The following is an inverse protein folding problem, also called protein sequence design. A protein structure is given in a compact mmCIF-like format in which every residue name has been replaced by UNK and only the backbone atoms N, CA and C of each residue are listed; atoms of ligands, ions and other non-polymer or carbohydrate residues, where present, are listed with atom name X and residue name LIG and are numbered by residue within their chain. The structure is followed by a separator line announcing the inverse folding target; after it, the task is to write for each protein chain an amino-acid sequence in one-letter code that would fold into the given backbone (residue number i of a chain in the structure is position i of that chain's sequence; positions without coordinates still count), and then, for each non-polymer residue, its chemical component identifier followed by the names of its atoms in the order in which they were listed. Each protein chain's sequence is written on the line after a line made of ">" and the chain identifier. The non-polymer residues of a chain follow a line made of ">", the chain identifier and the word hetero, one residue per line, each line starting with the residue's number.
data_IF_666603494818
#
_entry.id   IF_666603494818
#
_cell.length_a   1.000
_cell.length_b   1.000
_cell.length_c   1.000
_cell.angle_alpha   90.00
_cell.angle_beta   90.00
_cell.angle_gamma   90.00
#
_symmetry.space_group_name_H-M   'P 1'
#
loop_
_entity.id
_entity.type
_entity.pdbx_description
1 polymer ?
#
# COMPACT_ATOMS: atom_id res chain seq x y z
N UNK A 1 1.40 42.79 21.28
CA UNK A 1 2.22 41.54 20.42
C UNK A 1 2.40 40.31 21.47
N UNK A 2 1.04 39.94 21.46
CA UNK A 2 -0.15 39.03 19.92
C UNK A 2 0.71 39.10 18.86
N UNK A 3 1.26 37.97 18.72
CA UNK A 3 1.04 36.82 17.51
C UNK A 3 1.20 35.61 17.87
N UNK A 4 0.58 34.79 17.83
CA UNK A 4 0.62 33.02 17.49
C UNK A 4 0.85 32.36 16.65
N UNK A 5 2.00 32.15 16.17
CA UNK A 5 2.42 31.37 15.44
C UNK A 5 2.01 29.92 15.99
N UNK A 6 0.83 28.96 15.55
CA UNK A 6 0.58 28.02 15.56
C UNK A 6 1.28 26.91 14.41
N UNK A 7 2.26 26.49 14.94
CA UNK A 7 3.03 25.85 13.15
C UNK A 7 2.34 24.50 13.53
N UNK A 8 1.54 24.45 12.30
CA UNK A 8 0.64 23.59 11.83
C UNK A 8 1.32 22.23 12.03
N UNK A 9 0.88 21.21 13.11
CA UNK A 9 1.57 20.04 13.23
C UNK A 9 0.58 19.17 12.17
N UNK A 10 1.90 18.91 11.04
CA UNK A 10 1.09 17.92 10.04
C UNK A 10 0.78 16.70 10.26
N UNK A 11 -0.97 16.44 10.13
CA UNK A 11 -1.09 15.86 10.64
C UNK A 11 -0.23 14.50 10.43
N UNK A 12 0.11 13.61 11.52
CA UNK A 12 0.74 12.29 11.00
C UNK A 12 -0.10 11.47 11.19
N UNK A 13 -0.27 11.42 9.45
CA UNK A 13 -1.13 10.19 8.73
C UNK A 13 -0.57 8.98 9.08
N UNK A 14 -1.54 8.68 9.89
CA UNK A 14 -1.50 6.97 10.73
C UNK A 14 -1.73 5.67 9.18
N UNK A 15 -0.33 5.48 9.14
CA UNK A 15 -0.49 4.30 8.63
C UNK A 15 -1.15 3.59 9.47
N UNK A 16 -1.84 2.80 8.06
CA UNK A 16 -2.35 1.40 8.75
C UNK A 16 -1.02 0.01 9.11
N UNK A 17 -1.07 -0.73 9.78
CA UNK A 17 0.04 -1.77 10.04
C UNK A 17 -0.02 -2.59 8.72
N UNK A 18 1.01 -3.13 8.95
CA UNK A 18 1.27 -4.21 7.99
C UNK A 18 0.21 -5.42 8.14
N UNK A 19 -0.48 -5.78 9.31
CA UNK A 19 -1.35 -6.57 9.43
C UNK A 19 -2.71 -5.79 8.71
N UNK A 20 -3.40 -5.06 8.39
CA UNK A 20 -3.67 -4.57 7.98
C UNK A 20 -4.07 -5.47 6.41
N UNK A 21 -3.16 -5.83 5.49
CA UNK A 21 -2.55 -6.40 4.61
C UNK A 21 -2.96 -7.86 5.03
N UNK A 22 -3.41 -8.52 5.94
CA UNK A 22 -3.58 -10.06 5.83
C UNK A 22 -4.88 -10.39 6.60
N UNK A 23 -5.76 -10.95 6.07
CA UNK A 23 -7.15 -10.90 6.39
C UNK A 23 -6.94 -12.76 6.97
N UNK A 24 -7.50 -12.86 7.93
CA UNK A 24 -7.64 -14.10 8.99
C UNK A 24 -9.23 -14.75 8.20
N UNK A 25 -9.47 -15.62 7.22
CA UNK A 25 -11.18 -16.41 7.38
C UNK A 25 -10.55 -17.44 8.15
N UNK A 26 -12.17 -18.23 8.44
CA UNK A 26 -11.81 -20.07 8.96
C UNK A 26 -11.59 -20.69 8.49
N UNK A 27 -11.43 -20.58 7.51
CA UNK A 27 -10.67 -22.23 6.82
C UNK A 27 -9.34 -21.61 6.09
N UNK A 28 -8.34 -20.40 6.61
CA UNK A 28 -7.18 -20.17 6.25
C UNK A 28 -6.74 -18.99 6.06
N UNK A 29 -5.63 -18.38 5.67
CA UNK A 29 -4.67 -17.14 5.66
C UNK A 29 -5.01 -16.76 4.22
N UNK A 30 -5.56 -15.33 3.96
CA UNK A 30 -5.74 -14.57 2.84
C UNK A 30 -4.71 -12.99 2.89
N UNK A 31 -3.91 -13.36 1.85
CA UNK A 31 -2.98 -11.81 1.61
C UNK A 31 -3.88 -11.38 0.91
N UNK A 32 -4.03 -10.22 0.90
CA UNK A 32 -5.27 -8.87 0.14
C UNK A 32 -4.28 -8.62 -1.10
N UNK A 33 -2.90 -8.42 -0.44
CA UNK A 33 -1.82 -7.40 -1.66
C UNK A 33 -0.80 -8.07 -2.49
N UNK A 34 -0.64 -8.47 -3.57
CA UNK A 34 0.42 -8.80 -4.43
C UNK A 34 1.82 -8.62 -3.81
N UNK A 35 2.53 -9.82 -3.73
CA UNK A 35 4.00 -9.61 -3.27
C UNK A 35 4.59 -8.89 -4.80
N UNK A 36 5.96 -8.21 -4.72
CA UNK A 36 7.18 -7.79 -5.71
C UNK A 36 7.65 -9.03 -5.85
N UNK A 37 7.68 -9.69 -7.21
CA UNK A 37 8.48 -10.49 -7.60
C UNK A 37 9.87 -10.47 -7.69
N UNK A 38 10.25 -9.41 -7.74
CA UNK A 38 11.60 -8.83 -7.75
C UNK A 38 12.30 -8.77 -6.06
N UNK A 39 11.10 -8.45 -4.95
CA UNK A 39 11.63 -8.12 -3.78
C UNK A 39 11.46 -9.45 -2.95
N UNK A 40 11.35 -10.29 -3.43
CA UNK A 40 10.56 -11.38 -3.15
C UNK A 40 9.65 -11.50 -1.88
N UNK A 41 9.36 -12.62 -1.58
CA UNK A 41 7.98 -12.75 -0.30
C UNK A 41 8.50 -11.25 0.99
N UNK A 42 7.30 -11.19 1.43
CA UNK A 42 7.53 -9.91 2.41
C UNK A 42 7.19 -8.57 1.82
N UNK A 43 7.68 -8.19 0.79
CA UNK A 43 7.13 -7.37 0.08
C UNK A 43 5.90 -6.66 -0.99
N UNK A 44 5.11 -6.07 -0.37
CA UNK A 44 3.66 -5.59 -0.87
C UNK A 44 3.58 -4.99 -1.69
N UNK A 45 3.11 -5.24 -2.64
CA UNK A 45 3.20 -3.65 -3.84
C UNK A 45 1.48 -2.85 -3.09
N UNK A 46 2.17 -1.82 -3.22
CA UNK A 46 0.94 -0.96 -2.61
C UNK A 46 0.32 -1.05 -4.13
N UNK A 47 -1.28 -0.82 -3.93
CA UNK A 47 -2.54 -0.65 -4.94
C UNK A 47 -2.81 1.15 -4.61
N UNK A 48 -2.84 1.62 -6.15
CA UNK A 48 -2.94 2.67 -6.32
C UNK A 48 -4.65 2.66 -6.71
N UNK A 49 -4.94 1.64 -7.14
CA UNK A 49 -6.22 1.18 -8.13
C UNK A 49 -5.79 1.37 -9.78
N UNK A 50 -5.30 2.21 -10.31
CA UNK A 50 -4.90 2.15 -11.76
C UNK A 50 -3.01 1.13 -12.15
N UNK A 51 -2.35 1.11 -10.55
CA UNK A 51 -1.42 0.52 -10.79
C UNK A 51 -1.36 -0.04 -9.13
N UNK A 52 0.01 -1.29 -9.33
CA UNK A 52 0.27 -2.10 -8.36
C UNK A 52 2.23 -1.34 -7.97
N UNK A 53 2.47 -0.48 -7.15
CA UNK A 53 4.12 0.23 -7.29
C UNK A 53 4.62 -0.51 -6.28
N UNK A 54 5.80 -0.98 -6.35
CA UNK A 54 6.26 -1.61 -5.34
C UNK A 54 7.45 -0.61 -4.70
N UNK A 55 7.31 -0.36 -3.38
CA UNK A 55 8.01 1.12 -2.95
C UNK A 55 9.71 0.77 -2.50
N UNK A 56 9.75 -0.50 -2.37
CA UNK A 56 11.20 -1.01 -2.41
C UNK A 56 12.36 -0.87 -3.99
N UNK A 57 11.96 -1.79 -4.72
CA UNK A 57 12.37 -1.38 -6.09
C UNK A 57 11.93 -0.55 -7.54
N UNK A 58 10.47 -0.06 -6.87
CA UNK A 58 10.17 1.14 -7.70
C UNK A 58 9.27 0.76 -8.62
N UNK A 59 9.21 -1.02 -8.77
CA UNK A 59 8.79 -1.98 -9.99
C UNK A 59 7.03 -1.40 -9.97
N UNK A 60 6.65 -1.31 -11.09
CA UNK A 60 5.06 -1.06 -11.42
C UNK A 60 4.27 -2.15 -12.35
N UNK A 61 3.28 -2.67 -11.56
CA UNK A 61 1.97 -3.17 -12.81
C UNK A 61 1.20 -2.56 -13.00
N UNK A 62 0.75 -2.34 -14.10
CA UNK A 62 -0.84 -1.52 -14.25
C UNK A 62 -1.47 -2.97 -14.30
N UNK A 63 -2.78 -2.24 -13.43
CA UNK A 63 -3.96 -3.30 -13.55
C UNK A 63 -4.85 -3.25 -14.79
N UNK A 64 -3.99 -3.99 -16.04
CA UNK A 64 -5.23 -3.76 -16.95
C UNK A 64 -6.40 -4.22 -16.45
N UNK A 65 -7.17 -3.33 -16.58
CA UNK A 65 -8.91 -3.66 -16.21
C UNK A 65 -8.75 -4.07 -18.03
N UNK A 66 -9.36 -5.40 -18.07
CA UNK A 66 -9.69 -6.28 -19.25
C UNK A 66 -10.43 -5.78 -20.41
N UNK A 67 -9.98 -6.03 -21.37
CA UNK A 67 -10.61 -5.71 -22.56
C UNK A 67 -9.17 -6.63 -23.83
N UNK A 68 -9.23 -7.84 -24.12
CA UNK A 68 -9.96 -8.06 -25.41
C UNK A 68 -9.42 -7.33 -26.80
N UNK A 69 -9.20 -8.45 -27.36
CA UNK A 69 -8.75 -8.69 -28.83
C UNK A 69 -7.70 -9.76 -28.92
#
# INVERSE_FOLDING_TARGET
>A
MAEKEIKEKKAKKRRKGVFAYYKVDEKGFKRLLPFCERCGPGYFMADHGDRYTCGHCGFTRYKQTEKDE
#
